data_IF_276954367196
#
_entry.id   IF_276954367196
#
_cell.length_a   1.000
_cell.length_b   1.000
_cell.length_c   1.000
_cell.angle_alpha   90.00
_cell.angle_beta   90.00
_cell.angle_gamma   90.00
#
_symmetry.space_group_name_H-M   'P 1'
#
loop_
_entity.id
_entity.type
_entity.pdbx_description
1 polymer ?
#
# COMPACT_ATOMS: atom_id res chain seq x y z
N UNK A 1 21.88 6.94 -2.22
CA UNK A 1 22.26 5.63 -2.40
C UNK A 1 21.45 5.40 -3.81
N UNK A 2 21.59 3.93 -4.69
CA UNK A 2 20.92 3.66 -5.40
C UNK A 2 19.65 2.44 -5.00
N UNK A 3 18.61 2.75 -5.65
CA UNK A 3 17.40 1.74 -5.73
C UNK A 3 18.04 -0.04 -5.88
N UNK A 4 17.49 -0.56 -4.82
CA UNK A 4 17.78 -2.15 -4.95
C UNK A 4 16.57 -3.41 -5.51
N UNK A 5 17.25 -4.11 -6.45
CA UNK A 5 16.59 -4.61 -7.38
C UNK A 5 16.85 -6.70 -6.79
N UNK A 6 16.11 -7.09 -6.08
CA UNK A 6 15.97 -8.49 -5.67
C UNK A 6 14.92 -9.66 -6.62
N UNK A 7 15.62 -10.46 -6.79
CA UNK A 7 14.59 -11.80 -7.56
C UNK A 7 13.31 -11.99 -6.60
N UNK A 8 12.70 -13.33 -7.29
CA UNK A 8 11.21 -13.09 -6.52
C UNK A 8 11.85 -14.62 -5.63
N UNK A 9 12.93 -15.13 -5.71
CA UNK A 9 13.32 -16.26 -4.33
C UNK A 9 14.29 -15.34 -3.24
N UNK A 10 14.12 -14.54 -3.06
CA UNK A 10 14.71 -13.76 -2.06
C UNK A 10 13.73 -14.09 -0.77
N UNK A 11 14.52 -13.63 0.80
CA UNK A 11 13.20 -14.26 1.55
C UNK A 11 13.33 -12.51 2.54
N UNK A 12 12.04 -12.96 3.48
CA UNK A 12 11.91 -11.40 4.46
C UNK A 12 12.75 -11.00 5.08
N UNK A 13 13.94 -11.58 5.02
CA UNK A 13 15.18 -11.29 6.15
C UNK A 13 16.02 -10.29 4.94
N UNK A 14 16.18 -10.42 3.79
CA UNK A 14 16.81 -9.81 2.82
C UNK A 14 16.08 -8.52 2.57
N UNK A 15 14.62 -8.33 2.38
CA UNK A 15 13.54 -7.75 2.11
C UNK A 15 13.78 -6.59 3.36
N UNK A 16 14.02 -6.86 4.51
CA UNK A 16 14.07 -6.21 5.83
C UNK A 16 14.98 -5.49 5.58
N UNK A 17 16.69 -6.27 5.36
CA UNK A 17 17.65 -5.62 5.69
C UNK A 17 17.96 -4.39 4.62
N UNK A 18 17.65 -4.83 3.43
CA UNK A 18 17.22 -3.41 2.26
C UNK A 18 17.02 -2.41 2.34
N UNK A 19 15.32 -2.73 2.55
CA UNK A 19 14.94 -1.65 3.66
C UNK A 19 15.07 -0.46 4.68
N UNK A 20 15.45 -1.56 5.76
CA UNK A 20 16.38 -0.62 6.54
C UNK A 20 17.35 0.42 6.08
N UNK A 21 18.22 -0.34 4.78
CA UNK A 21 19.21 0.07 4.55
C UNK A 21 18.60 1.22 3.76
N UNK A 22 18.01 1.06 2.67
CA UNK A 22 17.82 1.95 1.47
C UNK A 22 16.59 2.55 1.65
N UNK A 23 15.41 2.38 2.42
CA UNK A 23 14.10 2.92 2.69
C UNK A 23 13.36 2.35 1.32
N UNK A 24 13.63 1.74 0.47
CA UNK A 24 13.33 0.92 -0.54
C UNK A 24 13.70 0.33 -1.21
N UNK A 25 13.14 -0.71 -1.73
CA UNK A 25 13.46 -1.72 -3.24
C UNK A 25 12.77 -2.09 -3.98
N UNK A 26 13.25 -3.25 -5.11
CA UNK A 26 11.80 -3.72 -6.02
C UNK A 26 12.27 -4.92 -5.80
N UNK A 27 11.30 -6.09 -6.28
CA UNK A 27 11.53 -7.07 -6.52
C UNK A 27 10.67 -7.56 -7.56
N UNK A 28 11.63 -8.29 -8.57
CA UNK A 28 11.11 -8.39 -9.98
C UNK A 28 10.13 -9.93 -10.11
N UNK A 29 9.22 -9.87 -11.01
CA UNK A 29 8.52 -10.96 -11.60
C UNK A 29 7.77 -11.08 -10.30
N UNK A 30 6.95 -10.88 -9.24
CA UNK A 30 6.84 -12.10 -8.35
C UNK A 30 5.75 -12.50 -8.72
N UNK A 31 4.62 -12.14 -9.40
CA UNK A 31 3.44 -12.29 -10.10
C UNK A 31 3.44 -12.56 -11.68
N UNK A 32 2.97 -13.46 -12.31
CA UNK A 32 2.92 -14.34 -13.22
C UNK A 32 1.96 -13.10 -14.56
N UNK A 33 1.74 -12.91 -15.82
CA UNK A 33 1.12 -12.46 -16.25
C UNK A 33 -0.39 -12.51 -16.90
N UNK A 34 -0.34 -13.84 -16.44
CA UNK A 34 -1.84 -14.20 -16.10
C UNK A 34 -2.82 -13.90 -14.92
N UNK A 35 -1.92 -13.57 -13.84
CA UNK A 35 -2.17 -12.83 -12.73
C UNK A 35 -2.21 -11.34 -12.78
N UNK A 36 -0.89 -10.59 -13.71
CA UNK A 36 -1.63 -9.21 -13.85
C UNK A 36 -2.98 -9.13 -14.85
N UNK A 37 -3.10 -9.81 -15.87
CA UNK A 37 -4.03 -9.80 -16.84
C UNK A 37 -6.07 -9.78 -15.82
N UNK A 38 -5.46 -10.46 -15.10
CA UNK A 38 -6.40 -10.62 -14.09
C UNK A 38 -6.52 -9.67 -12.90
N UNK A 39 -5.93 -9.20 -12.56
CA UNK A 39 -6.13 -8.12 -11.70
C UNK A 39 -6.98 -6.62 -12.80
N UNK A 40 -6.54 -6.19 -13.94
CA UNK A 40 -6.97 -5.57 -14.94
C UNK A 40 -8.37 -6.23 -15.16
N UNK A 41 -8.50 -7.16 -15.88
CA UNK A 41 -9.84 -7.60 -15.87
C UNK A 41 -10.48 -7.36 -14.86
N UNK A 42 -10.27 -7.64 -13.28
CA UNK A 42 -11.15 -6.91 -12.61
C UNK A 42 -11.12 -5.70 -12.01
N UNK A 43 -10.53 -4.65 -12.44
CA UNK A 43 -10.37 -3.99 -12.01
C UNK A 43 -11.14 -2.78 -12.76
N UNK A 44 -10.75 -2.83 -14.26
CA UNK A 44 -10.89 -1.60 -14.95
C UNK A 44 -12.58 -1.42 -15.41
N UNK A 45 -13.43 -1.91 -15.02
CA UNK A 45 -14.47 -1.79 -14.58
C UNK A 45 -15.10 -0.82 -13.63
N UNK A 46 -14.31 -0.35 -12.57
CA UNK A 46 -14.45 0.19 -11.54
C UNK A 46 -13.40 1.38 -11.93
N UNK A 47 -12.14 1.29 -12.51
CA UNK A 47 -11.23 2.45 -12.36
C UNK A 47 -11.69 3.50 -14.42
N UNK A 48 -12.71 2.54 -15.04
CA UNK A 48 -13.15 3.09 -15.70
C UNK A 48 -14.34 4.31 -15.34
N UNK A 49 -14.90 4.14 -13.97
CA UNK A 49 -15.81 4.91 -13.37
C UNK A 49 -15.49 5.88 -12.63
N UNK A 50 -14.11 5.82 -12.53
CA UNK A 50 -13.44 6.26 -11.26
C UNK A 50 -12.91 7.85 -12.01
N UNK A 51 -13.21 9.15 -11.36
CA UNK A 51 -12.59 10.19 -11.88
C UNK A 51 -11.50 10.75 -11.81
N UNK A 52 -10.98 11.83 -12.50
CA UNK A 52 -9.59 12.18 -11.99
C UNK A 52 -9.32 12.96 -10.91
N UNK A 53 -8.13 12.96 -10.19
CA UNK A 53 -8.14 14.05 -9.19
C UNK A 53 -8.22 15.13 -9.46
N UNK A 54 -8.66 15.93 -8.03
CA UNK A 54 -9.03 17.15 -8.16
C UNK A 54 -7.79 18.24 -8.02
N UNK A 55 -6.81 17.65 -7.66
CA UNK A 55 -5.54 18.27 -6.92
C UNK A 55 -4.52 18.36 -7.42
N UNK A 56 -3.32 19.11 -7.17
CA UNK A 56 -1.77 18.59 -7.31
C UNK A 56 -1.46 17.24 -6.59
N UNK A 57 -1.92 16.69 -5.52
CA UNK A 57 -1.86 15.79 -4.99
C UNK A 57 -2.60 14.30 -5.98
N UNK A 58 -3.35 14.37 -5.68
CA UNK A 58 -4.27 13.87 -6.23
C UNK A 58 -3.96 13.22 -7.95
N UNK A 59 -3.84 14.11 -8.44
CA UNK A 59 -3.54 14.63 -10.32
C UNK A 59 -4.60 14.48 -11.18
N UNK A 60 -4.98 15.82 -11.66
CA UNK A 60 -5.52 15.96 -12.61
C UNK A 60 -6.13 14.89 -13.52
N UNK A 61 -4.63 14.36 -13.91
CA UNK A 61 -4.94 14.17 -14.91
C UNK A 61 -4.41 12.00 -14.32
N UNK A 62 -4.65 12.05 -12.99
CA UNK A 62 -4.67 10.56 -12.75
C UNK A 62 -6.01 9.99 -11.89
N UNK A 63 -6.48 8.71 -11.92
CA UNK A 63 -7.36 8.11 -11.06
C UNK A 63 -6.53 7.28 -10.18
N UNK A 64 -7.74 6.95 -9.05
CA UNK A 64 -7.23 6.43 -8.19
C UNK A 64 -8.54 5.59 -7.60
N UNK A 65 -8.27 4.29 -7.39
CA UNK A 65 -9.71 3.96 -7.03
C UNK A 65 -9.64 2.70 -6.25
N UNK A 66 -10.05 2.82 -4.76
CA UNK A 66 -10.01 2.29 -3.73
C UNK A 66 -10.79 0.96 -3.27
N UNK A 67 -11.53 0.06 -2.16
CA UNK A 67 -12.25 -0.89 -2.31
C UNK A 67 -11.92 -2.00 -2.67
N UNK A 68 -10.39 -2.15 -3.26
CA UNK A 68 -9.79 -3.47 -3.82
C UNK A 68 -10.33 -4.55 -3.01
N UNK A 69 -10.51 -4.87 -2.00
CA UNK A 69 -10.48 -5.80 -1.21
C UNK A 69 -11.78 -6.27 -1.51
N UNK A 70 -13.04 -5.85 -1.61
CA UNK A 70 -14.43 -5.97 -1.75
C UNK A 70 -14.41 -5.90 -3.76
N UNK A 71 -13.48 -5.75 -4.72
CA UNK A 71 -13.52 -5.60 -5.90
C UNK A 71 -12.69 -6.47 -6.72
N UNK A 72 -11.72 -7.28 -6.18
CA UNK A 72 -10.95 -8.37 -6.67
C UNK A 72 -10.32 -9.20 -5.65
N UNK A 73 -10.61 -10.29 -6.10
CA UNK A 73 -10.48 -11.40 -5.52
C UNK A 73 -8.80 -11.70 -5.86
N UNK A 74 -8.71 -11.37 -6.92
CA UNK A 74 -6.71 -11.37 -7.19
C UNK A 74 -6.34 -10.71 -6.35
N UNK A 75 -6.82 -9.31 -6.38
CA UNK A 75 -5.81 -8.18 -5.14
C UNK A 75 -5.61 -9.11 -3.72
N UNK A 76 -6.64 -9.84 -3.43
CA UNK A 76 -6.77 -10.63 -1.91
C UNK A 76 -5.59 -11.64 -2.28
N UNK A 77 -5.16 -12.11 -2.94
CA UNK A 77 -3.89 -13.02 -2.66
C UNK A 77 -2.41 -11.91 -3.19
N UNK A 78 -2.30 -10.72 -3.67
CA UNK A 78 -1.50 -9.96 -3.23
C UNK A 78 -1.41 -9.51 -2.07
N UNK A 79 -2.64 -9.06 -1.16
CA UNK A 79 -2.71 -8.56 0.23
C UNK A 79 -2.13 -9.86 1.19
N UNK A 80 -2.53 -10.90 0.57
CA UNK A 80 -2.06 -12.17 1.41
C UNK A 80 -0.63 -13.15 1.17
N UNK A 81 0.32 -12.25 -0.34
CA UNK A 81 1.31 -12.92 -0.52
C UNK A 81 2.30 -13.31 0.90
N UNK A 82 3.08 -14.44 0.66
CA UNK A 82 3.85 -15.34 1.90
C UNK A 82 4.75 -14.00 1.74
N UNK A 83 5.65 -13.83 0.59
CA UNK A 83 6.93 -13.01 1.02
C UNK A 83 6.60 -11.83 1.18
N UNK A 84 5.29 -11.16 0.45
CA UNK A 84 5.43 -9.48 0.85
C UNK A 84 5.09 -9.19 2.20
N UNK A 85 3.83 -10.47 3.06
CA UNK A 85 3.49 -10.25 3.83
C UNK A 85 3.95 -10.72 5.56
N UNK A 86 4.81 -11.35 5.24
CA UNK A 86 6.38 -11.76 6.34
C UNK A 86 6.99 -11.00 6.30
N UNK A 87 7.16 -10.00 5.25
CA UNK A 87 8.36 -8.97 4.97
C UNK A 87 7.58 -7.89 6.13
N UNK A 88 6.34 -7.19 5.55
CA UNK A 88 5.68 -6.54 6.31
C UNK A 88 5.77 -6.49 8.09
N UNK A 89 5.27 -8.06 8.11
CA UNK A 89 4.86 -7.88 9.62
C UNK A 89 6.30 -8.53 10.30
N UNK A 90 7.40 -8.75 9.67
CA UNK A 90 8.39 -8.74 10.30
C UNK A 90 9.52 -7.58 10.42
N UNK A 91 8.82 -6.35 9.55
CA UNK A 91 9.97 -5.10 9.42
C UNK A 91 9.01 -3.95 10.43
N UNK A 92 7.52 -4.20 10.85
CA UNK A 92 6.86 -3.29 11.31
C UNK A 92 6.48 -3.97 13.01
N UNK A 93 7.09 -5.40 13.31
CA UNK A 93 7.27 -6.25 14.67
C UNK A 93 7.88 -5.22 16.04
N UNK A 94 8.62 -4.38 15.36
CA UNK A 94 9.39 -3.56 16.45
C UNK A 94 8.11 -2.46 17.05
N UNK A 95 7.32 -2.53 16.51
CA UNK A 95 6.41 -0.87 16.59
C UNK A 95 5.04 -1.28 16.84
N UNK A 96 4.37 -2.62 16.74
CA UNK A 96 3.21 -3.16 17.24
C UNK A 96 2.97 -4.68 17.08
N UNK A 97 1.81 -5.19 17.86
CA UNK A 97 1.67 -6.83 17.64
C UNK A 97 0.90 -7.07 16.42
N UNK A 98 0.17 -6.23 16.22
CA UNK A 98 -0.65 -6.44 15.19
C UNK A 98 -0.25 -5.35 13.79
N UNK A 99 -0.07 -6.05 12.46
CA UNK A 99 -0.29 -5.10 11.40
C UNK A 99 -1.72 -5.23 10.83
N UNK A 100 -2.25 -3.97 9.96
CA UNK A 100 -3.90 -4.06 9.40
C UNK A 100 -3.36 -3.59 8.22
N UNK A 101 -4.17 -3.43 7.27
CA UNK A 101 -4.65 -2.92 5.87
C UNK A 101 -4.42 -1.55 5.93
N UNK A 102 -3.69 -0.49 5.75
CA UNK A 102 -3.78 0.58 5.57
C UNK A 102 -4.52 1.23 4.78
N UNK A 103 -3.87 1.51 3.14
CA UNK A 103 -4.77 1.38 1.69
C UNK A 103 -4.91 0.15 0.62
N UNK A 104 -5.44 0.06 -0.01
CA UNK A 104 -5.85 -0.30 -1.04
C UNK A 104 -6.23 0.87 -2.23
N UNK A 105 -5.55 0.80 -3.20
CA UNK A 105 -5.71 1.88 -4.49
C UNK A 105 -5.10 0.88 -5.84
N UNK A 106 -5.68 1.15 -6.87
CA UNK A 106 -5.62 1.25 -8.18
C UNK A 106 -4.65 2.97 -8.47
N UNK A 107 -3.75 2.94 -9.17
CA UNK A 107 -3.02 4.34 -9.22
C UNK A 107 -2.81 4.21 -10.59
N UNK A 108 -4.14 4.63 -11.66
CA UNK A 108 -3.73 5.22 -13.06
C UNK A 108 -3.23 6.35 -13.68
N UNK A 109 -2.08 6.53 -14.10
CA UNK A 109 -1.01 8.05 -14.24
C UNK A 109 -1.32 7.69 -16.08
N UNK A 110 -2.44 8.39 -16.63
CA UNK A 110 -2.37 8.62 -17.81
C UNK A 110 -1.73 9.80 -18.22
N UNK A 111 -2.08 9.59 -20.02
CA UNK A 111 -0.68 10.44 -20.63
C UNK A 111 -0.97 11.83 -20.51
N UNK A 112 0.13 12.65 -20.15
CA UNK A 112 0.38 14.09 -19.56
C UNK A 112 -0.15 14.35 -17.86
N UNK A 113 -0.06 13.61 -17.18
CA UNK A 113 0.04 13.61 -16.33
C UNK A 113 1.71 13.54 -15.33
N UNK A 114 1.33 15.00 -14.70
CA UNK A 114 2.24 15.92 -13.77
C UNK A 114 3.18 14.89 -12.80
N UNK A 115 4.39 15.25 -12.61
CA UNK A 115 4.88 14.29 -11.39
C UNK A 115 4.63 15.26 -9.74
N UNK A 116 4.22 14.04 -9.24
CA UNK A 116 3.79 14.61 -7.59
C UNK A 116 5.04 15.30 -6.88
N UNK A 117 4.79 16.03 -6.04
CA UNK A 117 6.02 16.03 -5.25
C UNK A 117 6.39 15.26 -3.98
N UNK A 118 7.45 15.59 -4.10
CA UNK A 118 8.18 14.27 -3.00
C UNK A 118 7.49 14.54 -1.61
N UNK A 119 7.40 13.23 -1.26
CA UNK A 119 6.04 13.39 0.16
C UNK A 119 6.35 11.85 1.05
N UNK A 120 6.38 11.22 1.97
CA UNK A 120 6.15 10.40 2.88
C UNK A 120 5.31 9.94 3.34
N UNK A 121 4.68 8.92 2.72
CA UNK A 121 2.94 8.75 3.35
C UNK A 121 2.94 8.41 4.67
N UNK A 122 4.05 8.36 5.97
CA UNK A 122 3.85 8.46 6.97
C UNK A 122 3.39 10.15 7.23
N UNK A 123 3.16 11.15 6.82
CA UNK A 123 2.53 12.14 7.23
C UNK A 123 1.10 12.09 7.06
N UNK A 124 0.36 11.06 6.54
CA UNK A 124 -1.11 10.50 6.52
C UNK A 124 -1.50 10.78 8.29
N UNK A 125 -0.55 10.84 9.04
CA UNK A 125 -0.87 10.63 10.31
C UNK A 125 -0.10 12.03 11.27
N UNK A 126 0.15 13.03 10.19
CA UNK A 126 0.75 14.11 10.21
C UNK A 126 2.04 14.07 11.37
N UNK A 127 2.74 15.60 11.74
CA UNK A 127 3.85 15.14 12.77
C UNK A 127 3.94 15.26 14.23
N UNK A 128 2.87 14.35 14.39
CA UNK A 128 2.89 13.85 15.65
C UNK A 128 3.29 12.25 15.97
N UNK A 129 3.61 11.54 15.27
CA UNK A 129 4.76 10.05 15.14
C UNK A 129 5.85 10.50 15.37
N UNK A 130 6.56 9.89 16.60
CA UNK A 130 7.42 10.30 17.02
C UNK A 130 8.60 9.25 15.36
N UNK A 131 9.89 10.05 15.20
CA UNK A 131 10.59 9.63 14.22
C UNK A 131 11.57 8.44 13.87
N UNK A 132 11.34 8.12 15.74
CA UNK A 132 12.27 6.47 15.83
C UNK A 132 10.91 5.45 15.43
N UNK A 133 10.08 5.82 15.17
CA UNK A 133 8.83 4.88 14.94
C UNK A 133 8.16 5.06 13.43
N UNK A 134 8.45 3.99 12.48
CA UNK A 134 7.96 3.52 11.41
C UNK A 134 6.71 2.83 11.50
N UNK A 135 5.70 4.16 10.97
CA UNK A 135 4.26 3.25 11.15
C UNK A 135 3.78 2.65 10.20
N UNK A 136 4.50 2.63 8.95
CA UNK A 136 3.61 1.54 7.35
C UNK A 136 5.06 1.07 6.88
N UNK A 137 4.32 0.13 5.84
CA UNK A 137 5.43 -0.78 5.02
C UNK A 137 4.70 -0.94 3.82
N UNK A 138 4.82 0.13 2.37
CA UNK A 138 3.93 -0.24 1.40
C UNK A 138 4.53 -0.30 0.57
N UNK A 139 3.95 -0.91 -0.62
CA UNK A 139 4.10 -1.67 -1.72
C UNK A 139 3.17 -1.19 -2.91
N UNK A 140 4.03 -0.97 -4.36
CA UNK A 140 3.26 -0.83 -5.39
C UNK A 140 3.63 -1.89 -6.34
N UNK A 141 2.57 -2.89 -6.94
CA UNK A 141 2.69 -3.74 -7.59
C UNK A 141 1.99 -3.10 -8.88
N UNK A 142 3.39 -3.81 -9.81
CA UNK A 142 3.33 -2.96 -11.17
C UNK A 142 2.01 -3.74 -12.13
N UNK A 143 0.82 -3.40 -12.46
CA UNK A 143 0.34 -3.77 -13.70
C UNK A 143 0.88 -3.56 -15.29
N UNK A 144 1.26 -2.88 -15.70
CA UNK A 144 2.71 -2.44 -17.02
C UNK A 144 3.88 -1.94 -16.45
N UNK A 145 4.37 -1.92 -17.39
CA UNK A 145 5.42 -2.22 -17.29
C UNK A 145 6.17 -0.16 -16.80
N UNK A 146 6.87 -0.16 -15.81
CA UNK A 146 7.14 0.99 -14.76
C UNK A 146 8.42 2.11 -15.42
N UNK A 147 8.28 2.60 -16.80
CA UNK A 147 9.52 3.39 -17.11
C UNK A 147 9.61 4.95 -16.92
N UNK A 148 10.51 5.58 -16.78
CA UNK A 148 10.81 6.71 -16.54
C UNK A 148 9.95 7.47 -17.53
N UNK A 149 9.61 7.07 -18.81
CA UNK A 149 8.91 7.99 -19.98
C UNK A 149 7.30 7.99 -19.07
N UNK A 150 6.83 7.06 -19.05
CA UNK A 150 5.19 6.60 -18.37
C UNK A 150 5.34 6.88 -16.83
N UNK A 151 6.75 7.75 -16.16
CA UNK A 151 6.16 8.36 -14.95
C UNK A 151 6.17 6.83 -13.64
N UNK A 152 7.59 5.98 -14.01
CA UNK A 152 7.41 5.47 -13.08
C UNK A 152 7.57 6.11 -11.89
N UNK A 153 7.57 5.48 -10.77
CA UNK A 153 7.53 6.32 -8.97
C UNK A 153 9.02 6.44 -9.05
N UNK A 154 8.91 7.95 -8.37
CA UNK A 154 10.60 8.65 -8.06
C UNK A 154 10.32 8.47 -6.55
N UNK A 155 11.50 7.93 -6.38
CA UNK A 155 11.93 7.47 -4.98
C UNK A 155 13.13 8.54 -4.86
N UNK A 156 13.55 8.37 -3.56
CA UNK A 156 15.26 8.84 -3.20
C UNK A 156 15.43 7.91 -1.97
N UNK A 157 16.35 6.66 -2.59
CA UNK A 157 16.55 5.99 -1.66
C UNK A 157 17.47 6.34 -0.21
N UNK A 158 17.37 6.07 0.70
CA UNK A 158 18.04 6.87 2.03
C UNK A 158 17.52 7.55 2.93
N UNK A 159 16.62 8.85 2.32
CA UNK A 159 15.56 9.53 3.13
C UNK A 159 14.74 9.49 3.74
N UNK A 160 14.57 8.14 4.17
CA UNK A 160 13.92 7.96 5.61
C UNK A 160 14.65 8.36 6.47
N UNK A 161 16.08 7.93 6.85
CA UNK A 161 17.21 8.83 7.67
C UNK A 161 17.01 10.38 7.97
N UNK A 162 17.06 11.05 6.52
CA UNK A 162 17.45 12.46 6.92
C UNK A 162 16.55 13.56 7.58
N UNK A 163 17.44 14.31 7.63
CA UNK A 163 16.06 15.81 8.24
C UNK A 163 15.18 15.81 7.54
N UNK A 164 14.29 16.14 8.14
CA UNK A 164 12.80 16.71 7.48
C UNK A 164 12.61 17.72 6.34
N UNK A 165 13.36 18.61 6.72
CA UNK A 165 13.72 19.94 5.92
C UNK A 165 14.61 19.44 4.68
N UNK A 166 15.25 18.85 4.77
CA UNK A 166 16.05 18.47 3.45
C UNK A 166 15.36 17.89 2.14
N UNK A 167 15.53 18.72 1.08
CA UNK A 167 15.20 17.98 0.12
C UNK A 167 16.09 17.27 -1.28
N UNK A 168 15.37 16.36 -2.04
CA UNK A 168 16.41 15.28 -2.49
C UNK A 168 16.42 16.53 -3.82
N UNK A 169 18.47 16.44 -4.48
CA UNK A 169 18.58 16.59 -5.53
C UNK A 169 18.44 15.37 -6.85
N UNK A 170 18.37 16.51 -7.90
CA UNK A 170 17.86 15.63 -8.76
C UNK A 170 18.30 14.41 -9.45
N UNK A 171 19.58 14.17 -9.02
CA UNK A 171 20.31 13.45 -8.91
C UNK A 171 20.00 11.96 -7.91
N UNK A 172 19.92 12.38 -7.11
CA UNK A 172 19.59 11.62 -5.58
C UNK A 172 17.66 10.82 -6.12
N UNK A 173 17.06 11.30 -7.13
CA UNK A 173 15.88 10.62 -7.55
C UNK A 173 16.14 9.32 -8.57
N UNK A 174 15.88 8.23 -7.41
CA UNK A 174 15.87 6.88 -8.33
C UNK A 174 14.04 7.33 -9.02
N UNK A 175 14.50 6.51 -10.30
CA UNK A 175 12.99 5.92 -10.98
C UNK A 175 12.61 4.32 -10.84
N UNK A 176 11.53 4.12 -10.06
CA UNK A 176 11.86 2.65 -9.74
C UNK A 176 10.69 2.18 -11.41
N UNK A 177 11.77 1.66 -12.10
CA UNK A 177 11.57 1.17 -13.58
C UNK A 177 11.86 -0.32 -13.39
N UNK A 178 10.52 -0.94 -13.47
CA UNK A 178 10.16 -2.53 -13.49
C UNK A 178 9.33 -3.00 -14.29
N UNK A 179 9.62 -4.50 -14.57
CA UNK A 179 8.22 -5.07 -15.80
C UNK A 179 7.10 -4.89 -15.00
N UNK A 180 5.78 -5.17 -15.34
CA UNK A 180 4.63 -5.84 -15.02
C UNK A 180 4.57 -7.12 -13.97
N UNK A 181 3.84 -7.30 -12.96
CA UNK A 181 4.47 -8.43 -12.69
C UNK A 181 5.51 -8.21 -11.38
N UNK A 182 6.10 -6.85 -11.56
CA UNK A 182 7.11 -6.69 -10.36
C UNK A 182 6.50 -5.97 -9.26
N UNK A 183 7.19 -5.85 -7.89
CA UNK A 183 6.85 -4.86 -6.99
C UNK A 183 7.88 -4.13 -5.62
N UNK A 184 7.29 -2.61 -5.90
CA UNK A 184 8.19 -1.41 -5.29
C UNK A 184 7.95 -2.14 -4.04
N UNK A 185 8.69 -2.25 -3.20
CA UNK A 185 8.71 -1.92 -1.32
C UNK A 185 9.16 -1.16 -0.57
N UNK A 186 8.31 -0.24 0.21
CA UNK A 186 9.20 0.84 0.66
C UNK A 186 8.64 1.31 2.13
N UNK A 187 9.05 2.03 2.41
CA UNK A 187 8.79 2.35 4.10
C UNK A 187 7.95 3.46 4.24
N UNK A 188 7.44 4.19 5.63
CA UNK A 188 6.35 5.45 5.04
C UNK A 188 7.16 6.73 5.32
N UNK A 189 8.59 6.57 5.56
CA UNK A 189 9.54 7.32 5.87
C UNK A 189 10.48 8.25 4.87
N UNK A 190 10.52 7.02 3.79
CA UNK A 190 11.14 7.50 2.80
C UNK A 190 10.60 8.40 1.94
N UNK A 191 10.53 9.44 0.85
CA UNK A 191 10.60 10.32 -0.13
C UNK A 191 10.17 9.64 -1.30
N UNK A 192 9.22 10.01 -1.55
CA UNK A 192 8.80 9.09 -2.89
C UNK A 192 7.68 10.09 -3.57
N UNK A 193 7.18 10.04 -4.91
CA UNK A 193 5.83 10.34 -5.92
C UNK A 193 6.07 9.72 -6.78
N UNK A 194 4.45 9.76 -7.83
CA UNK A 194 4.26 9.50 -8.89
C UNK A 194 5.29 10.59 -9.89
N UNK A 195 6.25 9.79 -10.70
CA UNK A 195 6.54 10.37 -11.72
C UNK A 195 5.89 11.02 -13.03
N UNK A 196 6.47 11.54 -13.85
CA UNK A 196 5.43 12.69 -14.70
C UNK A 196 5.22 11.45 -15.87
N UNK A 197 3.86 11.36 -16.19
CA UNK A 197 3.95 10.56 -17.94
C UNK A 197 3.87 11.31 -18.99
N UNK A 198 5.24 10.89 -19.46
CA UNK A 198 5.15 11.62 -20.96
C UNK A 198 5.33 10.78 -22.22
N UNK A 199 4.70 9.89 -21.72
CA UNK A 199 4.10 8.74 -23.01
C UNK A 199 3.05 8.62 -23.22
N UNK A 200 2.68 8.11 -24.30
CA UNK A 200 0.58 8.09 -24.78
C UNK A 200 0.66 6.85 -24.34
N UNK A 201 0.52 5.88 -23.41
CA UNK A 201 -0.23 4.99 -22.82
C UNK A 201 -0.39 5.25 -21.15
N UNK A 202 -0.95 4.83 -20.69
CA UNK A 202 -1.43 4.48 -19.24
C UNK A 202 -0.71 4.13 -18.50
N UNK A 203 0.30 4.18 -17.40
CA UNK A 203 0.75 3.48 -16.26
C UNK A 203 -0.23 3.43 -15.25
N UNK A 204 0.11 1.71 -14.92
CA UNK A 204 -1.33 1.10 -13.62
C UNK A 204 -0.14 0.24 -12.97
N UNK A 205 -0.32 0.65 -11.92
CA UNK A 205 -0.28 -0.09 -10.41
C UNK A 205 -1.15 0.07 -9.58
N UNK A 206 -0.91 -1.02 -8.50
CA UNK A 206 -1.81 -1.63 -7.42
C UNK A 206 -0.97 -1.40 -6.15
N UNK A 207 -1.09 -0.10 -5.69
CA UNK A 207 -1.01 0.50 -4.00
C UNK A 207 -1.51 -0.43 -2.81
N UNK A 208 -0.78 -1.27 -2.21
CA UNK A 208 -1.23 -1.85 -1.00
C UNK A 208 0.07 -1.75 0.30
N UNK A 209 -0.80 -1.10 1.32
CA UNK A 209 -0.06 -0.54 2.14
C UNK A 209 -0.55 -1.15 3.71
N UNK A 210 0.09 -1.18 4.60
CA UNK A 210 -0.15 -1.72 5.98
C UNK A 210 0.66 -0.71 6.96
N UNK A 211 -0.06 -0.65 7.89
CA UNK A 211 0.08 -0.11 8.60
C UNK A 211 -0.07 -0.47 10.34
N UNK A 212 0.14 0.09 11.31
CA UNK A 212 0.24 -0.43 12.87
C UNK A 212 -1.18 -0.72 13.26
N UNK A 213 -1.40 -1.68 13.67
CA UNK A 213 -2.74 -2.29 14.14
C UNK A 213 -3.07 -1.13 15.29
N UNK A 214 -2.79 -0.22 15.59
CA UNK A 214 -2.96 0.99 16.85
C UNK A 214 -3.05 2.23 15.89
N UNK A 215 -2.70 2.16 14.45
CA UNK A 215 -3.11 3.73 14.11
C UNK A 215 -4.23 3.47 13.21
N UNK A 216 -4.98 4.65 12.76
CA UNK A 216 -6.55 5.08 12.23
C UNK A 216 -5.75 4.45 10.45
N UNK A 217 -6.21 3.62 9.57
CA UNK A 217 -6.30 3.59 8.69
C UNK A 217 -6.64 4.56 7.55
N UNK A 218 -6.12 4.72 6.73
CA UNK A 218 -6.09 5.83 5.73
C UNK A 218 -7.96 5.28 5.06
N UNK A 219 -7.53 4.44 3.98
CA UNK A 219 -8.99 3.97 3.88
C UNK A 219 -9.69 3.24 4.99
N UNK A 220 -10.83 3.23 5.48
CA UNK A 220 -11.43 2.96 5.82
C UNK A 220 -12.48 1.30 5.98
N UNK A 221 -11.24 0.23 5.81
CA UNK A 221 -11.37 -0.89 6.17
C UNK A 221 -13.24 -1.62 6.07
N UNK A 222 -13.82 -1.09 7.17
CA UNK A 222 -15.01 -1.64 7.86
C UNK A 222 -16.00 -1.34 6.30
N UNK A 223 -15.68 -0.12 6.03
CA UNK A 223 -16.74 0.46 5.27
C UNK A 223 -17.10 0.30 3.92
N UNK A 224 -15.10 0.05 3.14
CA UNK A 224 -14.86 -0.68 2.18
C UNK A 224 -14.97 -1.82 2.24
N UNK A 225 -15.20 -2.58 2.81
CA UNK A 225 -15.51 -3.94 2.76
C UNK A 225 -16.13 -4.60 4.42
N UNK A 226 -17.74 -4.26 4.16
CA UNK A 226 -17.78 -4.80 5.13
C UNK A 226 -18.44 -6.04 5.79
N UNK A 227 -18.92 -6.00 6.75
CA UNK A 227 -19.45 -7.85 7.47
C UNK A 227 -20.13 -8.83 6.89
N UNK A 228 -20.78 -8.11 5.51
CA UNK A 228 -22.05 -8.99 4.96
C UNK A 228 -20.74 -9.60 3.57
N UNK A 229 -19.74 -8.78 3.54
CA UNK A 229 -18.49 -9.24 2.16
C UNK A 229 -17.44 -10.14 2.70
N UNK A 230 -17.27 -9.18 4.52
CA UNK A 230 -16.00 -10.29 4.88
C UNK A 230 -15.75 -11.25 5.31
N UNK A 231 -17.33 -11.59 6.05
CA UNK A 231 -17.40 -12.76 6.76
C UNK A 231 -16.89 -14.19 5.71
N UNK A 232 -16.39 -14.18 4.98
CA UNK A 232 -16.65 -15.42 3.78
C UNK A 232 -15.25 -15.21 3.31
N UNK A 233 -14.23 -14.32 4.01
CA UNK A 233 -12.58 -14.26 3.88
C UNK A 233 -12.08 -15.20 4.55
N UNK A 234 -10.85 -15.59 4.46
CA UNK A 234 -10.30 -15.98 5.05
C UNK A 234 -9.48 -15.69 6.44
N UNK A 235 -9.11 -16.11 8.08
CA UNK A 235 -9.24 -15.50 8.93
C UNK A 235 -7.63 -13.99 8.71
N UNK A 236 -7.02 -14.60 7.81
CA UNK A 236 -5.66 -13.72 8.19
C UNK A 236 -6.30 -12.40 7.06
N UNK A 237 -7.00 -12.50 6.30
CA UNK A 237 -7.57 -10.99 5.44
C UNK A 237 -8.65 -10.38 6.23
N UNK A 238 -9.26 -11.19 7.19
CA UNK A 238 -10.11 -10.69 8.31
C UNK A 238 -9.41 -9.89 8.93
N UNK A 239 -8.21 -10.45 9.84
CA UNK A 239 -7.57 -9.53 10.42
C UNK A 239 -6.90 -8.58 9.81
N UNK A 240 -6.20 -8.58 8.44
CA UNK A 240 -5.97 -7.36 8.07
C UNK A 240 -6.61 -6.13 7.66
N UNK A 241 -8.12 -6.32 7.66
CA UNK A 241 -9.45 -5.34 7.48
C UNK A 241 -9.41 -4.61 8.71
N UNK A 242 -8.89 -5.05 9.64
CA UNK A 242 -9.22 -4.81 11.18
C UNK A 242 -10.47 -5.60 12.11
N UNK A 243 -11.12 -6.38 11.50
CA UNK A 243 -11.45 -7.07 12.24
C UNK A 243 -11.14 -8.33 13.44
N UNK A 244 -10.29 -7.69 14.27
CA UNK A 244 -9.87 -8.33 15.18
C UNK A 244 -9.34 -6.70 15.84
N UNK A 245 -9.18 -7.60 17.34
CA UNK A 245 -8.32 -6.46 17.80
C UNK A 245 -6.61 -6.45 17.94
N UNK A 246 -6.40 -4.54 17.63
CA UNK A 246 -5.10 -4.85 17.92
C UNK A 246 -4.21 -4.56 19.00
N UNK A 247 -4.82 -4.10 20.32
CA UNK A 247 -4.32 -4.80 21.76
C UNK A 247 -5.66 -4.93 22.86
N UNK A 248 -5.18 -4.84 24.16
CA UNK A 248 -6.58 -5.44 24.85
C UNK A 248 -8.00 -4.69 24.95
N UNK A 249 -7.60 -3.34 24.78
CA UNK A 249 -8.72 -2.63 24.36
C UNK A 249 -8.78 -1.66 23.08
N UNK A 250 -8.45 -2.25 22.16
CA UNK A 250 -8.36 -1.79 21.13
C UNK A 250 -8.89 -2.23 19.76
N UNK A 251 -9.86 -1.65 19.30
CA UNK A 251 -10.66 -1.82 17.93
C UNK A 251 -11.78 -2.60 18.75
N UNK A 252 -12.07 -2.93 19.64
CA UNK A 252 -14.02 -3.33 20.38
C UNK A 252 -14.97 -2.51 19.36
N UNK A 253 -16.02 -3.06 20.02
CA UNK A 253 -17.42 -2.48 19.18
C UNK A 253 -18.36 -3.08 20.31
N UNK A 254 -19.49 -2.08 20.30
CA UNK A 254 -21.20 -2.96 21.08
C UNK A 254 -21.90 -2.89 19.76
N UNK A 255 -22.57 -4.18 20.05
CA UNK A 255 -23.95 -4.38 19.10
C UNK A 255 -25.13 -3.17 19.09
N UNK A 256 -25.08 -1.72 18.42
CA UNK A 256 -26.25 -0.95 18.66
C UNK A 256 -27.88 -1.69 18.55
N UNK A 257 -27.45 -3.03 17.97
CA UNK A 257 -29.44 -3.39 17.70
C UNK A 257 -29.25 -4.59 18.82
N UNK A 258 -28.42 -4.71 20.13
CA UNK A 258 -28.57 -5.47 21.04
C UNK A 258 -30.18 -5.62 21.48
N UNK A 259 -31.15 -6.41 21.94
CA UNK A 259 -31.96 -6.06 22.74
C UNK A 259 -31.79 -6.64 24.10
N UNK A 260 -30.89 -7.54 24.43
CA UNK A 260 -31.18 -7.87 26.16
C UNK A 260 -29.83 -7.48 26.99
N UNK A 261 -28.70 -7.41 26.10
CA UNK A 261 -27.56 -6.66 26.98
C UNK A 261 -26.49 -6.15 26.18
N UNK A 262 -26.03 -4.48 26.71
CA UNK A 262 -24.86 -4.25 25.91
C UNK A 262 -23.28 -4.47 26.34
N UNK A 263 -23.29 -5.59 25.78
CA UNK A 263 -21.59 -6.17 25.78
C UNK A 263 -20.76 -5.70 24.83
N UNK A 264 -19.43 -5.43 25.18
CA UNK A 264 -18.51 -5.23 24.82
C UNK A 264 -18.03 -6.28 23.98
N UNK A 265 -17.66 -6.39 22.61
CA UNK A 265 -17.59 -7.66 21.56
C UNK A 265 -15.57 -7.00 20.83
N UNK A 266 -15.79 -8.56 20.53
CA UNK A 266 -14.22 -8.37 19.76
C UNK A 266 -14.96 -7.91 18.18
N UNK A 267 -14.12 -7.34 17.39
CA UNK A 267 -14.53 -7.37 16.14
C UNK A 267 -15.04 -8.59 15.12
N UNK A 268 -14.00 -9.76 15.42
CA UNK A 268 -15.02 -10.73 15.28
C UNK A 268 -16.23 -11.62 14.70
N UNK A 269 -16.83 -11.13 15.86
CA UNK A 269 -18.40 -11.43 16.32
C UNK A 269 -18.94 -11.06 15.02
N UNK A 270 -18.63 -9.47 14.13
CA UNK A 270 -19.41 -8.82 13.74
C UNK A 270 -19.43 -9.83 11.43
N UNK A 271 -18.13 -10.81 12.13
CA UNK A 271 -18.32 -11.63 10.85
C UNK A 271 -19.55 -13.02 10.83
N UNK A 272 -20.02 -12.94 11.90
CA UNK A 272 -20.98 -14.38 12.18
C UNK A 272 -22.53 -13.91 11.87
#
# INVERSE_FOLDING_TARGET
MKLQYLSADTDAEEIQNQLEKHGALIIEDVIDQTTVDQLKNELDPFIEKTPTGGDDFSGFNTQRTSALVSRSPTCRSLITNDLVLAAASKYLAPFARKIILNLTAVIKINPGSEAQDLHRDRLAWGDYLHSSIEPQFNTIWALTDFTRENGATLCVPGSHRWDWSQKAETEQIAYSEMPAGSVLIYNGSVLHGGGANQSNTSRVGVNLTYCLGWLRQEENQYLSCPPDIAKNFDTTLQDLLGYTKASYALGHYSDPYSKDEFMILKPEKALL
#
